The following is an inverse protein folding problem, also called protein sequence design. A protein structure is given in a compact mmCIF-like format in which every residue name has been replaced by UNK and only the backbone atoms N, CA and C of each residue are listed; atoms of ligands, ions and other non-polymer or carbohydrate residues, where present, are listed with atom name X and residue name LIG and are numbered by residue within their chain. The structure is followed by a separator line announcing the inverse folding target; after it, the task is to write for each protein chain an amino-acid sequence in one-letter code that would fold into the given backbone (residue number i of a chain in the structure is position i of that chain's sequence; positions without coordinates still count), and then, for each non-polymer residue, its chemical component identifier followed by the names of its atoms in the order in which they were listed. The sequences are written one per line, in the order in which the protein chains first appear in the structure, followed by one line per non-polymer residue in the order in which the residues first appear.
data_IF_843560803645
#
_entry.id   IF_843560803645
#
_cell.length_a   1.000
_cell.length_b   1.000
_cell.length_c   1.000
_cell.angle_alpha   90.00
_cell.angle_beta   90.00
_cell.angle_gamma   90.00
#
_symmetry.space_group_name_H-M   'P 1'
#
loop_
_entity.id
_entity.type
_entity.pdbx_description
1 polymer ?
#
# COMPACT_ATOMS: atom_id res chain seq x y z
N UNK A 1 19.27 -0.75 2.85
CA UNK A 1 18.63 0.24 1.34
C UNK A 1 17.10 -0.52 1.68
N UNK A 2 16.66 0.14 1.38
CA UNK A 2 15.10 -0.14 1.23
C UNK A 2 14.22 0.08 0.20
N UNK A 3 12.99 -0.85 -0.08
CA UNK A 3 13.11 -1.09 -1.29
C UNK A 3 11.31 -0.76 -1.72
N UNK A 4 10.72 0.21 -2.60
CA UNK A 4 9.18 -0.17 -3.02
C UNK A 4 9.28 -0.72 -4.30
N UNK A 5 8.43 -2.07 -4.47
CA UNK A 5 8.58 -2.35 -5.45
C UNK A 5 6.93 -2.96 -5.91
N UNK A 6 6.64 -2.98 -7.49
CA UNK A 6 5.27 -3.25 -7.80
C UNK A 6 5.04 -4.84 -7.13
N UNK A 7 3.97 -4.88 -6.80
CA UNK A 7 3.13 -6.72 -6.34
C UNK A 7 2.85 -7.09 -7.28
N UNK A 8 3.61 -8.73 -7.48
CA UNK A 8 2.94 -9.61 -8.10
C UNK A 8 1.89 -10.49 -7.61
N UNK A 9 1.21 -11.77 -7.94
CA UNK A 9 0.41 -12.62 -7.21
C UNK A 9 1.25 -13.40 -6.57
N UNK A 10 2.33 -13.64 -7.25
CA UNK A 10 3.26 -14.73 -6.47
C UNK A 10 3.93 -14.29 -5.20
N UNK A 11 3.82 -12.66 -5.17
CA UNK A 11 4.42 -11.95 -3.59
C UNK A 11 3.76 -12.00 -2.78
N UNK A 12 2.09 -11.71 -3.40
CA UNK A 12 1.25 -11.87 -2.76
C UNK A 12 0.69 -12.98 -1.57
N UNK A 13 1.10 -14.07 -2.23
CA UNK A 13 1.26 -15.29 -1.12
C UNK A 13 2.53 -15.30 -0.43
N UNK A 14 3.42 -15.23 -0.73
CA UNK A 14 4.15 -14.93 0.41
C UNK A 14 4.27 -14.10 1.50
N UNK A 15 3.44 -12.82 1.35
CA UNK A 15 3.65 -11.92 2.02
C UNK A 15 2.66 -11.52 2.79
N UNK A 16 1.49 -11.98 2.39
CA UNK A 16 -0.07 -12.02 3.24
C UNK A 16 0.51 -12.81 4.67
N UNK A 17 0.84 -13.56 5.36
CA UNK A 17 1.12 -14.16 6.66
C UNK A 17 1.37 -12.79 7.14
N UNK A 18 2.90 -11.90 6.58
CA UNK A 18 3.14 -10.89 7.45
C UNK A 18 2.56 -9.06 7.69
N UNK A 19 1.26 -9.54 6.59
CA UNK A 19 0.00 -8.37 6.06
C UNK A 19 -0.61 -8.66 7.34
N UNK A 20 -1.01 -9.91 7.71
CA UNK A 20 -2.44 -10.19 8.30
C UNK A 20 -1.84 -9.66 9.96
N UNK A 21 -0.46 -10.22 9.99
CA UNK A 21 0.14 -9.84 12.11
C UNK A 21 -0.34 -8.61 11.77
N UNK A 22 0.23 -7.62 11.50
CA UNK A 22 -0.29 -6.09 11.13
C UNK A 22 0.46 -5.44 12.44
N UNK A 23 0.52 -4.11 12.43
CA UNK A 23 0.34 -3.16 13.34
C UNK A 23 -0.47 -3.60 14.89
N UNK A 24 0.16 -3.65 16.33
CA UNK A 24 -0.75 -3.97 17.57
C UNK A 24 -1.72 -3.05 17.46
N UNK A 25 -2.13 -2.04 16.44
CA UNK A 25 -3.06 -1.28 17.39
C UNK A 25 -4.14 -1.31 16.34
N UNK A 26 -5.71 -1.04 16.97
CA UNK A 26 -6.81 -1.76 17.17
C UNK A 26 -7.45 -1.31 15.30
N UNK A 27 -7.19 -1.90 14.29
CA UNK A 27 -7.76 -2.17 12.96
C UNK A 27 -8.72 -3.43 13.55
N UNK A 28 -10.20 -2.97 13.52
CA UNK A 28 -10.68 -3.94 13.88
C UNK A 28 -10.13 -5.05 13.19
N UNK A 29 -10.19 -6.47 13.31
CA UNK A 29 -10.07 -7.74 12.77
C UNK A 29 -10.84 -7.65 11.31
N UNK A 30 -12.28 -7.66 10.85
CA UNK A 30 -12.62 -7.52 9.67
C UNK A 30 -12.25 -6.47 8.93
N UNK A 31 -11.93 -5.66 9.06
CA UNK A 31 -11.51 -4.05 8.24
C UNK A 31 -10.31 -4.65 7.58
N UNK A 32 -9.05 -5.15 8.55
CA UNK A 32 -7.77 -5.72 7.89
C UNK A 32 -8.36 -6.98 6.79
N UNK A 33 -9.11 -7.49 7.42
CA UNK A 33 -9.40 -9.41 6.41
C UNK A 33 -9.75 -8.49 4.73
N UNK A 34 -10.72 -7.34 4.89
CA UNK A 34 -11.22 -7.01 3.66
C UNK A 34 -10.31 -5.77 3.22
N UNK A 35 -9.08 -5.37 3.44
CA UNK A 35 -8.27 -4.66 3.02
C UNK A 35 -7.42 -5.90 2.41
N UNK A 36 -7.17 -6.82 2.88
CA UNK A 36 -6.01 -8.01 2.49
C UNK A 36 -6.44 -8.59 1.34
N UNK A 37 -7.90 -8.56 1.13
CA UNK A 37 -8.69 -9.42 -0.30
C UNK A 37 -8.54 -8.36 -1.34
N UNK A 38 -8.87 -6.96 -0.80
CA UNK A 38 -8.67 -6.13 -1.93
C UNK A 38 -7.42 -5.78 -2.04
N UNK A 39 -6.53 -5.98 -1.75
CA UNK A 39 -5.05 -5.88 -2.10
C UNK A 39 -5.03 -7.44 -3.20
N UNK A 40 -5.47 -8.10 -3.10
CA UNK A 40 -5.44 -9.71 -3.59
C UNK A 40 -6.03 -9.50 -4.92
N UNK A 41 -7.34 -8.56 -5.19
CA UNK A 41 -8.28 -8.74 -5.87
C UNK A 41 -7.35 -7.44 -6.80
N UNK A 42 -6.73 -6.40 -6.67
CA UNK A 42 -6.10 -5.37 -7.43
C UNK A 42 -4.60 -5.83 -7.98
N UNK A 43 -3.98 -6.71 -7.19
CA UNK A 43 -2.76 -7.27 -7.36
C UNK A 43 -3.23 -8.28 -8.47
N UNK A 44 -4.45 -8.92 -8.59
CA UNK A 44 -4.82 -10.03 -9.81
C UNK A 44 -5.24 -9.17 -11.04
N UNK A 45 -5.79 -8.19 -10.78
CA UNK A 45 -6.52 -7.19 -11.76
C UNK A 45 -5.23 -6.69 -12.56
N UNK A 46 -4.37 -5.97 -11.93
CA UNK A 46 -3.35 -5.45 -12.52
C UNK A 46 -2.21 -6.68 -13.35
N UNK A 47 -1.97 -7.21 -12.77
CA UNK A 47 -1.43 -8.95 -13.30
C UNK A 47 -2.03 -9.32 -14.51
N UNK A 48 -3.11 -9.18 -14.72
CA UNK A 48 -4.08 -9.47 -15.82
C UNK A 48 -4.25 -8.68 -16.77
N UNK A 49 -4.22 -7.66 -16.44
CA UNK A 49 -4.16 -6.01 -17.26
C UNK A 49 -2.95 -5.75 -17.92
N UNK A 50 -1.79 -5.62 -17.46
CA UNK A 50 -0.52 -5.35 -17.77
C UNK A 50 0.40 -6.02 -18.13
N UNK A 51 -0.18 -7.65 -17.80
CA UNK A 51 0.27 -8.88 -18.23
C UNK A 51 2.36 -8.67 -17.81
N UNK A 52 2.28 -8.28 -16.01
CA UNK A 52 3.05 -8.20 -15.40
C UNK A 52 3.65 -8.73 -14.79
N UNK A 53 4.96 -9.08 -15.19
CA UNK A 53 5.53 -10.33 -13.99
C UNK A 53 7.34 -10.18 -14.01
N UNK A 54 7.98 -9.90 -12.80
CA UNK A 54 8.78 -9.57 -12.39
C UNK A 54 9.83 -10.48 -13.38
N UNK A 55 9.82 -11.64 -13.78
CA UNK A 55 10.53 -12.39 -14.62
C UNK A 55 10.64 -12.06 -16.16
N UNK A 56 9.34 -11.82 -17.05
CA UNK A 56 8.85 -11.94 -17.89
C UNK A 56 9.11 -10.36 -18.83
N UNK A 57 9.01 -9.29 -17.54
CA UNK A 57 8.60 -7.87 -17.69
C UNK A 57 6.98 -7.47 -18.03
N UNK A 58 6.55 -6.82 -18.87
CA UNK A 58 5.36 -6.45 -19.04
C UNK A 58 5.11 -4.93 -19.66
N UNK A 59 4.11 -4.45 -19.76
CA UNK A 59 3.81 -2.98 -19.71
C UNK A 59 3.61 -2.41 -18.84
N UNK A 60 4.59 -1.16 -18.61
CA UNK A 60 4.40 -0.40 -17.80
C UNK A 60 3.17 0.45 -17.32
N UNK A 61 2.51 0.59 -16.30
CA UNK A 61 1.51 1.23 -16.02
C UNK A 61 1.27 2.94 -15.74
N UNK A 62 0.62 3.24 -16.58
CA UNK A 62 0.55 4.69 -16.33
C UNK A 62 0.08 4.96 -14.73
N UNK A 63 0.00 6.25 -14.00
CA UNK A 63 -0.24 6.89 -12.77
C UNK A 63 -1.76 6.68 -12.77
N UNK A 64 -2.23 6.72 -13.62
CA UNK A 64 -3.44 6.98 -13.63
C UNK A 64 -4.07 5.30 -13.19
N UNK A 65 -3.44 4.49 -13.45
CA UNK A 65 -4.00 2.88 -13.28
C UNK A 65 -3.73 2.80 -11.44
N UNK A 66 -4.39 1.73 -11.31
CA UNK A 66 -4.23 1.01 -9.69
C UNK A 66 -2.87 0.54 -9.61
N UNK A 67 -1.92 0.66 -8.93
CA UNK A 67 -0.69 -0.12 -8.72
C UNK A 67 -0.32 -0.37 -6.91
N UNK A 68 -0.28 -1.75 -7.17
CA UNK A 68 0.18 -1.79 -5.80
C UNK A 68 1.60 -1.98 -5.25
N UNK A 69 1.69 -1.63 -4.17
CA UNK A 69 3.27 -1.44 -4.22
C UNK A 69 3.68 -2.68 -2.67
N UNK A 70 4.87 -3.10 -2.56
CA UNK A 70 5.44 -3.72 -1.19
C UNK A 70 6.42 -2.33 -0.83
N UNK A 71 6.54 -2.32 0.61
CA UNK A 71 7.84 -1.83 1.24
C UNK A 71 8.67 -3.11 1.92
N UNK A 72 9.84 -3.25 1.34
CA UNK A 72 10.88 -3.72 2.54
C UNK A 72 12.28 -3.27 2.58
N UNK A 73 12.82 -3.41 3.60
CA UNK A 73 14.16 -2.86 4.21
C UNK A 73 14.86 -4.57 4.58
N UNK A 74 16.07 -4.46 4.16
CA UNK A 74 16.79 -5.99 3.91
C UNK A 74 15.80 -7.36 3.91
N UNK A 75 14.56 -6.82 2.76
CA UNK A 75 13.96 -8.27 2.73
C UNK A 75 12.97 -8.84 3.95
N UNK A 76 12.72 -7.41 4.56
CA UNK A 76 11.83 -7.28 6.11
C UNK A 76 10.29 -6.47 5.04
N UNK A 77 9.72 -7.22 5.12
CA UNK A 77 8.15 -6.59 4.82
C UNK A 77 7.65 -5.64 6.30
N UNK A 78 7.64 -3.87 5.60
CA UNK A 78 7.49 -3.33 6.83
C UNK A 78 5.88 -2.72 5.93
N UNK A 79 5.35 -2.71 4.36
CA UNK A 79 4.39 -3.05 4.74
C UNK A 79 3.60 -2.66 2.59
N UNK A 80 2.27 -2.77 2.66
CA UNK A 80 1.93 -2.74 1.48
C UNK A 80 0.74 -1.97 1.13
N UNK A 81 0.67 -0.97 -0.03
CA UNK A 81 -0.06 -0.10 -0.54
C UNK A 81 -0.30 -0.44 -1.87
N UNK A 82 -2.19 0.15 -2.56
CA UNK A 82 -2.61 0.42 -3.28
C UNK A 82 -2.99 1.39 -4.01
N UNK A 83 -2.38 2.01 -4.89
CA UNK A 83 -2.58 3.82 -4.86
C UNK A 83 -2.94 4.30 -6.40
N UNK A 84 -3.61 5.20 -6.67
CA UNK A 84 -3.65 5.87 -7.99
C UNK A 84 -3.64 7.38 -8.21
N UNK A 85 -3.10 8.07 -8.88
CA UNK A 85 -3.13 9.61 -9.28
C UNK A 85 -4.55 9.40 -10.24
N UNK A 86 -5.71 9.85 -9.41
CA UNK A 86 -6.99 10.59 -9.70
C UNK A 86 -6.80 12.26 -10.59
N UNK A 87 -7.38 12.19 -11.94
CA UNK A 87 -6.50 13.14 -12.77
C UNK A 87 -7.85 14.36 -12.36
N UNK A 88 -8.90 13.88 -11.80
CA UNK A 88 -10.39 14.22 -12.00
C UNK A 88 -10.31 15.43 -10.38
N UNK A 89 -10.03 14.75 -9.30
CA UNK A 89 -9.73 15.22 -8.53
C UNK A 89 -8.24 15.69 -7.93
N UNK A 90 -7.10 15.48 -8.93
CA UNK A 90 -5.97 15.88 -8.66
C UNK A 90 -5.59 15.51 -7.15
N UNK A 91 -5.70 14.12 -6.65
CA UNK A 91 -5.51 13.45 -5.96
C UNK A 91 -4.84 12.30 -5.88
N UNK A 92 -4.18 11.37 -4.98
CA UNK A 92 -3.36 10.16 -4.79
C UNK A 92 -4.31 9.15 -3.90
N UNK A 93 -5.50 8.43 -5.12
CA UNK A 93 -6.27 7.79 -3.82
C UNK A 93 -5.73 6.35 -3.71
N UNK A 94 -5.54 6.22 -2.26
CA UNK A 94 -5.07 4.61 -1.51
C UNK A 94 -6.07 4.19 -1.55
N UNK A 95 -6.40 3.04 -1.90
CA UNK A 95 -7.53 1.49 -2.16
C UNK A 95 -6.95 0.07 -1.30
N UNK A 96 -5.71 0.38 -0.78
CA UNK A 96 -5.04 -0.37 0.36
C UNK A 96 -4.06 0.14 1.03
N UNK A 97 -4.48 0.10 2.31
CA UNK A 97 -2.86 0.22 3.35
C UNK A 97 -2.79 -0.27 4.48
N UNK A 98 -1.47 -0.73 4.38
CA UNK A 98 -1.43 -2.64 5.27
C UNK A 98 -0.21 -1.84 5.60
N UNK A 99 0.21 -2.11 7.06
CA UNK A 99 1.58 -1.63 7.58
C UNK A 99 2.02 -3.37 8.20
N UNK A 100 3.11 -3.83 7.91
CA UNK A 100 3.68 -5.04 8.88
C UNK A 100 4.36 -4.43 9.98
N UNK A 101 4.21 -5.40 11.23
CA UNK A 101 5.13 -5.28 12.00
C UNK A 101 6.46 -6.07 12.50
N UNK A 102 7.41 -6.12 11.70
CA UNK A 102 8.46 -6.68 12.23
C UNK A 102 8.64 -6.04 13.81
N UNK A 103 9.77 -7.13 14.45
CA UNK A 103 9.69 -7.19 15.65
C UNK A 103 10.89 -5.81 15.97
N UNK A 104 11.74 -5.42 14.76
CA UNK A 104 13.23 -4.87 14.74
C UNK A 104 13.15 -3.41 14.85
N UNK A 105 11.58 -2.98 14.75
CA UNK A 105 11.39 -1.66 13.81
C UNK A 105 10.54 -1.29 14.57
N UNK A 106 10.41 0.49 14.76
CA UNK A 106 9.46 1.27 15.78
C UNK A 106 7.88 0.42 15.63
N UNK A 107 6.83 0.81 16.35
CA UNK A 107 5.65 0.67 15.89
C UNK A 107 4.96 1.40 14.58
N UNK A 108 5.38 2.57 14.60
CA UNK A 108 4.79 3.49 13.35
C UNK A 108 5.80 3.48 12.09
N UNK A 109 6.98 2.79 12.22
CA UNK A 109 7.87 3.23 11.36
C UNK A 109 7.62 2.73 9.51
N UNK A 110 6.64 1.37 9.87
CA UNK A 110 5.92 1.11 8.69
C UNK A 110 4.61 1.98 8.30
N UNK A 111 4.37 2.69 8.93
CA UNK A 111 3.32 3.75 8.72
C UNK A 111 4.08 4.81 8.12
N UNK A 112 5.11 5.17 8.79
CA UNK A 112 5.72 6.24 7.99
C UNK A 112 6.13 6.32 7.04
N UNK A 113 6.69 4.93 7.12
CA UNK A 113 7.69 5.03 5.32
C UNK A 113 6.76 4.79 4.42
N UNK A 114 5.30 4.25 4.85
CA UNK A 114 4.45 3.88 3.92
C UNK A 114 3.62 5.70 3.34
N UNK A 115 3.43 6.54 4.07
CA UNK A 115 3.27 7.27 3.79
C UNK A 115 4.18 8.84 3.26
N UNK A 116 5.38 8.84 3.77
CA UNK A 116 6.63 9.28 2.67
C UNK A 116 6.55 8.84 1.02
N UNK A 117 6.18 7.34 1.59
CA UNK A 117 5.92 6.94 0.13
C UNK A 117 5.21 7.02 -0.89
N UNK A 118 3.89 7.59 -0.29
CA UNK A 118 2.26 7.83 -1.14
C UNK A 118 2.83 9.46 -1.52
N UNK A 119 2.89 10.56 -0.14
CA UNK A 119 3.58 11.65 -0.64
C UNK A 119 4.47 11.96 -1.75
N UNK A 120 5.45 11.37 -1.54
CA UNK A 120 6.81 10.83 -2.72
C UNK A 120 5.01 10.84 -4.48
N UNK A 121 4.79 9.54 -4.01
CA UNK A 121 4.45 9.51 -5.34
C UNK A 121 3.46 10.59 -5.37
N UNK A 122 2.62 11.50 -4.60
CA UNK A 122 1.54 12.36 -5.01
C UNK A 122 2.63 13.51 -5.50
N UNK A 123 3.58 13.86 -4.75
CA UNK A 123 4.59 14.92 -5.39
C UNK A 123 5.03 14.52 -6.83
N UNK A 124 5.37 13.37 -7.18
CA UNK A 124 5.82 13.19 -8.33
C UNK A 124 4.54 12.70 -9.61
N UNK A 125 3.50 12.34 -9.36
CA UNK A 125 2.46 12.86 -9.95
C UNK A 125 2.32 14.11 -10.26
N UNK A 126 3.13 15.33 -9.60
CA UNK A 126 2.19 16.78 -9.84
C UNK A 126 0.78 17.14 -9.14
N UNK A 127 0.35 16.30 -7.87
CA UNK A 127 -0.78 16.55 -7.40
C UNK A 127 -0.76 17.47 -6.55
N UNK A 128 -2.04 18.08 -5.78
CA UNK A 128 -1.84 18.74 -4.58
C UNK A 128 -1.60 18.19 -3.50
N UNK A 129 -0.60 16.87 -3.11
CA UNK A 129 -0.29 16.19 -2.05
C UNK A 129 -1.29 15.36 -1.17
N UNK A 130 -3.08 15.64 -1.86
CA UNK A 130 -3.87 15.23 -1.29
C UNK A 130 -3.70 13.82 -1.13
N UNK A 131 -4.13 13.08 0.31
CA UNK A 131 -4.12 11.67 -0.09
C UNK A 131 -5.92 11.24 0.02
N UNK A 132 -6.38 10.44 -0.35
CA UNK A 132 -7.72 10.26 -0.40
C UNK A 132 -8.25 8.82 -0.32
N UNK A 133 -8.36 8.25 0.94
CA UNK A 133 -8.31 6.92 1.38
C UNK A 133 -9.96 6.34 0.88
N UNK A 134 -9.66 5.09 0.11
CA UNK A 134 -11.09 4.82 -0.24
C UNK A 134 -11.96 4.33 0.61
N UNK A 135 -13.43 3.61 0.50
CA UNK A 135 -13.61 2.85 1.38
C UNK A 135 -13.21 1.67 1.86
N UNK A 136 -12.63 1.32 1.11
CA UNK A 136 -11.49 0.22 1.23
C UNK A 136 -10.62 -0.14 2.10
N UNK A 137 -10.47 1.20 2.58
CA UNK A 137 -9.11 1.44 3.84
C UNK A 137 -9.79 2.16 4.68
N UNK A 138 -10.05 1.64 5.85
CA UNK A 138 -10.88 2.33 6.96
C UNK A 138 -12.12 2.69 7.11
N UNK A 139 -12.94 2.12 5.95
CA UNK A 139 -14.03 2.62 5.82
C UNK A 139 -14.28 4.24 4.76
N UNK A 140 -13.04 4.54 4.48
CA UNK A 140 -12.89 5.98 3.80
C UNK A 140 -12.39 6.74 4.86
N UNK A 141 -11.94 6.78 6.16
CA UNK A 141 -11.39 7.19 7.06
C UNK A 141 -9.77 7.29 6.99
N UNK A 142 -8.82 8.24 7.80
CA UNK A 142 -7.60 7.93 8.11
C UNK A 142 -7.32 6.47 8.81
N UNK A 143 -6.39 5.96 8.25
CA UNK A 143 -5.43 4.56 9.16
C UNK A 143 -5.56 4.85 10.15
N UNK A 144 -5.84 3.91 11.85
CA UNK A 144 -5.47 4.75 12.91
C UNK A 144 -4.07 4.83 12.94
N UNK A 145 -3.12 4.05 12.16
CA UNK A 145 -1.68 4.27 12.65
C UNK A 145 -0.96 5.49 12.12
N UNK A 146 -2.03 6.04 10.84
CA UNK A 146 -1.50 7.91 10.07
C UNK A 146 -2.01 8.82 11.44
N UNK A 147 -3.07 8.42 12.29
CA UNK A 147 -3.80 9.17 12.86
C UNK A 147 -2.52 9.26 14.19
N UNK A 148 -2.04 8.34 14.65
CA UNK A 148 -1.31 7.74 15.82
C UNK A 148 0.28 8.43 15.38
N UNK A 149 0.43 8.59 14.01
CA UNK A 149 1.95 9.47 13.53
C UNK A 149 1.89 10.63 13.63
N UNK A 150 0.34 11.69 13.45
CA UNK A 150 0.18 12.91 13.44
C UNK A 150 0.32 13.13 15.17
N UNK A 151 -0.39 12.68 16.03
CA UNK A 151 -0.07 12.91 17.42
C UNK A 151 0.80 12.68 17.79
N UNK A 152 2.32 12.33 17.03
CA UNK A 152 3.86 12.96 17.87
C UNK A 152 4.12 13.60 17.82
#
# INVERSE_FOLDING_TARGET
MGTFRIFTADDYHHLKPHLQRGARTKQAPPQRQQQLQRLEERVQEYQQYFHYDHARGGTLPQNHAWRPYRFTVQNVLLGATVLRHSREHNCLEVDAFLTAHPPEYDQLAAAQALTCFLLSEAYKCGSSLELRFTKQVAAGQLPAELCALAER
#
